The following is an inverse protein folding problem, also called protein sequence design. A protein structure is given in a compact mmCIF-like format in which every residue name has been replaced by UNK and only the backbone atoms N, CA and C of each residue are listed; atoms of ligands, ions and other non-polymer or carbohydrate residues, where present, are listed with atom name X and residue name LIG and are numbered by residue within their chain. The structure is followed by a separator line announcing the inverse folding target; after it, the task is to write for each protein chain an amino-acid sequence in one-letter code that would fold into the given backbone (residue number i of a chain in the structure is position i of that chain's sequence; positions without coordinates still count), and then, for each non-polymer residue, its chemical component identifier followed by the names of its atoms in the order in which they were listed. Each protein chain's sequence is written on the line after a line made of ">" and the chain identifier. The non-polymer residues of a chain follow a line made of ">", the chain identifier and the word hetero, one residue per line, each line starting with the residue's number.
data_IF_155673350737
#
_entry.id   IF_155673350737
#
_cell.length_a   1.000
_cell.length_b   1.000
_cell.length_c   1.000
_cell.angle_alpha   90.00
_cell.angle_beta   90.00
_cell.angle_gamma   90.00
#
_symmetry.space_group_name_H-M   'P 1'
#
loop_
_entity.id
_entity.type
_entity.pdbx_description
1 polymer ?
#
# COMPACT_ATOMS: atom_id res chain seq x y z
N UNK A 1 -0.42 -14.32 35.78
CA UNK A 1 0.03 -13.42 35.28
C UNK A 1 0.03 -13.66 33.89
N UNK A 2 -1.18 -12.69 32.96
CA UNK A 2 -1.46 -13.10 31.82
C UNK A 2 -1.00 -11.62 31.28
N UNK A 3 -0.06 -10.83 30.72
CA UNK A 3 -0.11 -9.57 29.68
C UNK A 3 1.18 -9.43 29.47
N UNK A 4 1.56 -9.51 27.86
CA UNK A 4 2.11 -9.29 27.41
C UNK A 4 1.53 -8.82 25.53
N UNK A 5 0.32 -9.44 25.53
CA UNK A 5 -0.26 -9.31 24.09
C UNK A 5 -0.55 -7.54 23.66
N UNK A 6 -0.83 -6.80 24.73
CA UNK A 6 -1.01 -5.73 23.89
C UNK A 6 0.04 -4.85 23.52
N UNK A 7 1.58 -4.93 23.84
CA UNK A 7 2.59 -4.52 23.35
C UNK A 7 2.99 -4.70 21.93
N UNK A 8 2.54 -6.22 21.60
CA UNK A 8 2.77 -7.00 20.24
C UNK A 8 1.87 -6.37 19.43
N UNK A 9 0.60 -6.19 19.76
CA UNK A 9 -0.43 -5.80 18.67
C UNK A 9 -0.31 -4.03 18.54
N UNK A 10 0.48 -3.75 19.08
CA UNK A 10 0.88 -2.42 19.37
C UNK A 10 1.81 -2.13 18.12
N UNK A 11 2.73 -2.98 18.37
CA UNK A 11 4.13 -3.04 17.49
C UNK A 11 3.50 -3.38 15.96
N UNK A 12 2.62 -4.62 15.48
CA UNK A 12 2.34 -4.84 14.69
C UNK A 12 1.57 -3.67 14.04
N UNK A 13 0.35 -3.07 14.42
CA UNK A 13 -0.35 -1.86 13.83
C UNK A 13 0.93 -0.67 13.12
N UNK A 14 1.96 -0.41 14.13
CA UNK A 14 2.55 0.68 14.02
C UNK A 14 3.45 -0.11 12.75
N UNK A 15 3.91 -1.00 12.16
CA UNK A 15 4.43 -1.96 10.97
C UNK A 15 3.48 -1.40 10.12
N UNK A 16 1.73 -1.98 10.20
CA UNK A 16 1.29 -1.82 9.00
C UNK A 16 0.58 -0.62 8.63
N UNK A 17 0.96 0.50 9.10
CA UNK A 17 0.43 1.69 9.33
C UNK A 17 1.93 2.23 8.25
N UNK A 18 3.14 2.05 8.81
CA UNK A 18 4.51 2.36 8.15
C UNK A 18 4.32 1.54 6.64
N UNK A 19 3.47 0.32 6.24
CA UNK A 19 3.68 -0.07 5.38
C UNK A 19 2.54 0.18 4.33
N UNK A 20 1.43 0.58 5.20
CA UNK A 20 0.10 1.34 4.43
C UNK A 20 0.78 2.85 3.65
N UNK A 21 1.80 3.24 4.79
CA UNK A 21 2.07 5.26 4.04
C UNK A 21 3.39 4.81 2.70
N UNK A 22 4.30 3.82 3.07
CA UNK A 22 5.18 3.46 2.16
C UNK A 22 4.40 2.79 0.73
N UNK A 23 3.57 1.83 0.76
CA UNK A 23 3.05 1.39 -0.58
C UNK A 23 1.97 2.75 -1.17
N UNK A 24 1.67 3.63 -0.43
CA UNK A 24 0.66 4.77 -1.06
C UNK A 24 1.76 5.71 -1.18
N UNK A 25 3.21 5.96 -1.29
CA UNK A 25 4.01 6.06 -1.65
C UNK A 25 4.60 5.80 -3.09
N UNK A 26 4.27 4.59 -2.93
CA UNK A 26 5.15 3.83 -4.16
C UNK A 26 3.91 3.38 -5.32
N UNK A 27 3.10 3.91 -4.97
CA UNK A 27 1.69 3.61 -5.82
C UNK A 27 1.89 5.21 -6.40
N UNK A 28 1.90 6.26 -6.27
CA UNK A 28 1.80 7.53 -6.54
C UNK A 28 3.10 7.62 -7.63
N UNK A 29 4.40 7.56 -7.26
CA UNK A 29 5.70 7.74 -7.90
C UNK A 29 5.86 6.33 -9.44
N UNK A 30 5.23 5.43 -9.04
CA UNK A 30 4.26 4.46 -10.24
C UNK A 30 3.53 5.50 -11.38
N UNK A 31 2.53 5.98 -10.53
CA UNK A 31 1.64 6.23 -11.30
C UNK A 31 1.85 7.42 -12.18
N UNK A 32 2.65 8.32 -11.78
CA UNK A 32 3.50 9.63 -12.27
C UNK A 32 4.49 9.19 -13.33
N UNK A 33 4.92 7.89 -13.37
CA UNK A 33 6.01 7.24 -14.68
C UNK A 33 5.20 6.70 -16.01
N UNK A 34 4.14 7.43 -15.69
CA UNK A 34 3.43 7.14 -16.95
C UNK A 34 2.91 8.41 -17.77
N UNK A 35 3.15 9.59 -17.07
CA UNK A 35 3.08 10.97 -17.44
C UNK A 35 3.83 11.09 -18.40
N UNK A 36 5.08 10.84 -19.41
CA UNK A 36 6.19 10.74 -20.16
C UNK A 36 5.71 10.27 -21.47
N UNK A 37 4.79 9.27 -21.19
CA UNK A 37 4.56 8.06 -21.90
C UNK A 37 3.43 8.12 -22.56
N UNK A 38 2.30 8.86 -21.86
CA UNK A 38 0.91 9.06 -22.48
C UNK A 38 0.91 9.91 -24.31
N UNK A 39 0.49 9.07 -25.05
CA UNK A 39 -0.01 9.70 -25.90
C UNK A 39 1.54 9.06 -27.31
N UNK A 40 2.01 8.10 -26.65
CA UNK A 40 3.39 8.03 -27.48
C UNK A 40 3.20 6.72 -27.86
N UNK A 41 4.06 5.71 -28.73
CA UNK A 41 4.01 4.55 -29.14
C UNK A 41 4.26 3.53 -28.06
N UNK A 42 4.50 3.60 -27.09
CA UNK A 42 4.56 2.47 -25.54
C UNK A 42 3.34 2.66 -24.76
N UNK A 43 2.26 2.28 -25.58
CA UNK A 43 1.07 2.24 -24.81
C UNK A 43 1.09 0.70 -24.10
N UNK A 44 2.01 -0.17 -24.38
CA UNK A 44 2.14 -1.76 -23.45
C UNK A 44 2.97 -0.70 -21.96
N UNK A 45 3.82 -0.34 -22.35
CA UNK A 45 4.56 0.50 -21.13
C UNK A 45 3.66 1.09 -19.69
N UNK A 46 2.78 1.70 -20.80
CA UNK A 46 1.65 3.00 -20.09
C UNK A 46 0.61 1.60 -19.18
N UNK A 47 0.46 0.61 -20.18
CA UNK A 47 -0.45 -0.52 -19.27
C UNK A 47 -0.37 -0.74 -18.34
N UNK A 48 1.18 -1.28 -18.61
CA UNK A 48 2.00 -2.52 -17.44
C UNK A 48 2.64 -1.22 -16.15
N UNK A 49 2.70 0.00 -16.51
CA UNK A 49 2.54 1.45 -15.37
C UNK A 49 1.27 0.79 -14.46
N UNK A 50 0.33 1.31 -14.93
CA UNK A 50 -1.04 1.31 -14.81
C UNK A 50 -1.29 0.18 -14.13
N UNK A 51 -1.16 -0.69 -14.53
CA UNK A 51 -1.51 -2.14 -14.10
C UNK A 51 -0.19 -2.57 -12.49
N UNK A 52 0.74 -1.83 -12.37
CA UNK A 52 1.31 -1.67 -11.41
C UNK A 52 0.84 -1.08 -10.49
N UNK A 53 0.40 0.03 -11.05
CA UNK A 53 -0.44 0.82 -9.93
C UNK A 53 -1.54 0.41 -9.07
N UNK A 54 -2.44 -0.51 -9.63
CA UNK A 54 -3.54 -0.93 -9.46
C UNK A 54 -3.33 -2.23 -8.63
N UNK A 55 -2.19 -3.10 -9.02
CA UNK A 55 -2.07 -3.84 -7.74
C UNK A 55 -1.21 -3.30 -6.71
N UNK A 56 -0.40 -2.10 -6.51
CA UNK A 56 -0.60 -1.28 -5.37
C UNK A 56 -1.30 -0.67 -4.64
N UNK A 57 -2.45 -0.28 -5.14
CA UNK A 57 -3.65 0.00 -4.48
C UNK A 57 -4.06 -0.87 -3.91
N UNK A 58 -4.70 -2.43 -4.23
CA UNK A 58 -5.02 -3.57 -3.74
C UNK A 58 -4.19 -3.60 -2.64
N UNK A 59 -2.92 -3.84 -2.56
CA UNK A 59 -1.89 -3.95 -1.57
C UNK A 59 -2.59 -3.49 -0.19
N UNK A 60 -2.74 -1.89 -0.92
CA UNK A 60 -2.62 -0.74 0.07
C UNK A 60 -3.76 -0.92 1.32
N UNK A 61 -5.28 -1.62 0.06
CA UNK A 61 -6.33 -1.96 0.88
C UNK A 61 -6.33 -2.69 2.02
N UNK A 62 -5.52 -3.94 1.41
CA UNK A 62 -5.22 -5.50 2.56
C UNK A 62 -4.92 -4.50 3.52
N UNK A 63 -3.71 -4.10 3.33
CA UNK A 63 -2.92 -3.61 4.64
C UNK A 63 -3.93 -2.68 5.42
N UNK A 64 -4.62 -1.81 5.26
CA UNK A 64 -5.43 -0.48 5.69
C UNK A 64 -6.11 -1.60 6.61
N UNK A 65 -6.88 -2.61 5.87
CA UNK A 65 -8.10 -3.74 6.57
C UNK A 65 -6.84 -4.89 8.00
N UNK A 66 -5.86 -4.85 7.52
CA UNK A 66 -5.18 -6.10 8.72
C UNK A 66 -4.51 -4.91 9.63
N UNK A 67 -4.40 -3.55 9.32
CA UNK A 67 -3.79 -2.19 10.46
C UNK A 67 -5.52 -2.01 11.08
N UNK A 68 -6.19 -1.58 10.64
CA UNK A 68 -7.78 -1.83 11.24
C UNK A 68 -7.92 -2.66 12.94
N UNK A 69 -7.72 -4.08 12.08
CA UNK A 69 -7.70 -5.33 13.05
C UNK A 69 -7.09 -5.69 14.07
N UNK A 70 -5.48 -4.49 13.39
CA UNK A 70 -4.18 -4.57 14.68
C UNK A 70 -4.82 -3.67 15.37
N UNK A 71 -5.12 -2.11 15.51
CA UNK A 71 -5.35 -1.26 16.06
C UNK A 71 -7.04 -1.65 17.03
N UNK A 72 -7.65 -2.62 16.62
CA UNK A 72 -8.89 -2.89 17.56
C UNK A 72 -10.11 -2.10 17.26
N UNK A 73 -10.11 -1.48 15.90
CA UNK A 73 -11.16 -0.79 14.98
C UNK A 73 -11.94 -1.56 14.53
N UNK A 74 -13.23 -2.02 15.25
CA UNK A 74 -13.95 -2.49 14.53
C UNK A 74 -14.88 -1.92 12.91
#
# INVERSE_FOLDING_TARGET
>A
MSAPSSGRASATAAELSAAVEAIGGYRRRVGDLAGPHLGSEREDLVAAIHEGERALRSAERVLQRALKLASGER
#
